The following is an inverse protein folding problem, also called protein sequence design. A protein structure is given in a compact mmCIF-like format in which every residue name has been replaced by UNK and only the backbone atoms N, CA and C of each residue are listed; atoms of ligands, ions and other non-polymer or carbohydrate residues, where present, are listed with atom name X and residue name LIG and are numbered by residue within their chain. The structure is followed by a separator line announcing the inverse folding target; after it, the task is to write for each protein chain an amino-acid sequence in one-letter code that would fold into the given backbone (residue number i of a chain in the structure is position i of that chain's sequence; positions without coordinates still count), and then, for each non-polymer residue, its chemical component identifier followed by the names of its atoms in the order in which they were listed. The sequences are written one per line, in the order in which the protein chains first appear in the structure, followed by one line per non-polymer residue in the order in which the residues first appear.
data_IF_228885630139
#
_entry.id   IF_228885630139
#
_cell.length_a   1.000
_cell.length_b   1.000
_cell.length_c   1.000
_cell.angle_alpha   90.00
_cell.angle_beta   90.00
_cell.angle_gamma   90.00
#
_symmetry.space_group_name_H-M   'P 1'
#
loop_
_entity.id
_entity.type
_entity.pdbx_description
1 polymer ?
#
# COMPACT_ATOMS: atom_id res chain seq x y z
N UNK A 1 27.65 -17.42 5.88
CA UNK A 1 28.58 -17.20 5.10
C UNK A 1 28.18 -16.31 3.66
N UNK A 2 27.28 -17.57 2.81
CA UNK A 2 27.59 -17.19 1.25
C UNK A 2 26.01 -16.81 0.89
N UNK A 3 24.91 -16.40 1.36
CA UNK A 3 23.63 -16.04 1.72
C UNK A 3 23.72 -14.41 1.65
N UNK A 4 24.76 -13.60 1.77
CA UNK A 4 24.53 -12.59 1.94
C UNK A 4 24.60 -11.80 0.31
N UNK A 5 25.86 -12.54 -0.51
CA UNK A 5 26.04 -12.04 -1.57
C UNK A 5 24.71 -12.21 -2.44
N UNK A 6 24.21 -13.39 -2.00
CA UNK A 6 22.91 -14.04 -3.19
C UNK A 6 21.68 -13.43 -3.13
N UNK A 7 21.28 -12.32 -1.70
CA UNK A 7 20.67 -11.51 -1.97
C UNK A 7 21.13 -10.01 -2.76
N UNK A 8 21.97 -9.80 -2.52
CA UNK A 8 22.82 -9.00 -3.57
C UNK A 8 22.41 -8.94 -4.14
N UNK A 9 23.08 -10.28 -5.39
CA UNK A 9 22.96 -10.32 -7.00
C UNK A 9 21.15 -10.49 -7.47
N UNK A 10 20.50 -11.17 -6.37
CA UNK A 10 19.10 -11.10 -6.62
C UNK A 10 18.39 -9.62 -6.97
N UNK A 11 18.80 -8.84 -6.03
CA UNK A 11 18.28 -7.57 -5.80
C UNK A 11 18.66 -6.55 -7.13
N UNK A 12 20.04 -7.14 -7.37
CA UNK A 12 20.82 -6.54 -8.87
C UNK A 12 19.85 -6.65 -10.16
N UNK A 13 19.81 -8.15 -9.96
CA UNK A 13 18.91 -9.01 -11.52
C UNK A 13 17.59 -7.97 -11.12
N UNK A 14 17.26 -8.02 -10.43
CA UNK A 14 15.86 -7.42 -10.33
C UNK A 14 15.71 -6.36 -10.77
N UNK A 15 16.56 -5.22 -10.21
CA UNK A 15 16.95 -3.65 -10.99
C UNK A 15 16.62 -3.73 -12.28
N UNK A 16 17.84 -4.33 -12.78
CA UNK A 16 18.24 -4.49 -14.43
C UNK A 16 17.25 -5.19 -14.78
N UNK A 17 16.32 -5.56 -14.59
CA UNK A 17 14.83 -5.84 -15.55
C UNK A 17 13.56 -5.49 -15.27
N UNK A 18 13.42 -4.59 -14.35
CA UNK A 18 12.61 -3.73 -14.00
C UNK A 18 13.20 -2.45 -14.11
N UNK A 19 14.26 -1.51 -14.18
CA UNK A 19 14.78 -0.65 -13.92
C UNK A 19 14.75 0.22 -12.39
N UNK A 20 15.77 0.81 -12.16
CA UNK A 20 15.83 1.79 -11.25
C UNK A 20 14.62 2.63 -10.86
N UNK A 21 14.02 3.07 -11.96
CA UNK A 21 13.39 3.98 -11.87
C UNK A 21 11.59 3.14 -11.33
N UNK A 22 11.46 1.85 -11.68
CA UNK A 22 10.32 1.42 -10.98
C UNK A 22 10.01 1.16 -10.02
N UNK A 23 11.43 0.96 -8.87
CA UNK A 23 10.99 0.60 -7.80
C UNK A 23 10.29 1.71 -6.48
N UNK A 24 10.82 3.92 -7.38
CA UNK A 24 10.64 4.28 -6.86
C UNK A 24 8.79 4.99 -7.38
N UNK A 25 8.43 4.37 -8.87
CA UNK A 25 7.69 4.46 -9.25
C UNK A 25 6.52 3.73 -8.51
N UNK A 26 6.48 2.29 -8.40
CA UNK A 26 5.43 1.44 -8.08
C UNK A 26 5.40 2.13 -6.19
N UNK A 27 6.74 2.28 -5.78
CA UNK A 27 6.18 2.77 -4.05
C UNK A 27 5.56 4.27 -3.86
N UNK A 28 5.81 4.89 -4.71
CA UNK A 28 4.75 6.53 -5.00
C UNK A 28 3.25 5.64 -5.45
N UNK A 29 2.82 5.08 -6.63
CA UNK A 29 1.57 4.39 -6.70
C UNK A 29 0.81 4.16 -5.81
N UNK A 30 1.83 3.06 -5.04
CA UNK A 30 1.16 2.17 -3.73
C UNK A 30 0.94 2.91 -3.12
N UNK A 31 1.41 4.23 -2.33
CA UNK A 31 1.32 5.01 -1.24
C UNK A 31 0.14 5.89 -1.53
N UNK A 32 0.17 5.88 -2.87
CA UNK A 32 -1.37 6.76 -3.27
C UNK A 32 -2.46 6.16 -2.65
N UNK A 33 -2.47 4.83 -3.38
CA UNK A 33 -3.20 4.08 -3.63
C UNK A 33 -3.44 3.17 -2.25
N UNK A 34 -2.86 3.20 -1.29
CA UNK A 34 -3.02 3.21 -0.09
C UNK A 34 -3.68 4.24 0.81
N UNK A 35 -2.88 5.43 0.76
CA UNK A 35 -3.68 6.63 1.24
C UNK A 35 -5.20 6.64 1.15
N UNK A 36 -5.41 6.89 -0.25
CA UNK A 36 -7.07 6.52 -1.06
C UNK A 36 -8.11 5.23 -0.15
N UNK A 37 -7.57 4.27 -0.25
CA UNK A 37 -7.74 3.50 0.51
C UNK A 37 -8.06 4.05 2.37
N UNK A 38 -7.50 4.17 2.31
CA UNK A 38 -7.29 4.55 4.50
C UNK A 38 -8.40 5.47 4.39
N UNK A 39 -8.68 6.72 3.92
CA UNK A 39 -9.34 7.83 3.84
C UNK A 39 -10.70 6.93 3.09
N UNK A 40 -10.76 6.26 2.27
CA UNK A 40 -12.22 5.72 2.04
C UNK A 40 -13.08 4.91 3.13
N UNK A 41 -12.12 3.86 4.16
CA UNK A 41 -12.30 2.85 4.82
C UNK A 41 -12.61 3.91 6.05
N UNK A 42 -12.08 5.03 6.32
CA UNK A 42 -12.35 5.76 7.25
C UNK A 42 -13.30 6.87 7.23
N UNK A 43 -14.19 6.97 6.40
CA UNK A 43 -15.08 7.92 5.47
C UNK A 43 -16.45 6.41 5.53
N UNK A 44 -15.56 5.32 5.32
CA UNK A 44 -17.21 4.24 5.48
C UNK A 44 -17.64 4.09 6.83
N UNK A 45 -16.49 3.40 7.44
CA UNK A 45 -16.53 3.41 9.26
C UNK A 45 -17.32 4.43 9.85
N UNK A 46 -17.17 5.47 9.39
CA UNK A 46 -17.64 6.60 9.44
C UNK A 46 -19.26 6.82 9.39
N UNK A 47 -19.88 6.61 7.98
CA UNK A 47 -21.08 6.90 7.98
C UNK A 47 -22.15 5.21 8.64
N UNK A 48 -20.55 4.08 8.14
CA UNK A 48 -21.80 2.97 8.96
C UNK A 48 -22.35 3.44 10.42
N UNK A 49 -21.69 3.70 11.39
CA UNK A 49 -22.08 4.41 12.49
C UNK A 49 -22.73 5.48 12.62
N UNK A 50 -22.91 6.50 11.86
CA UNK A 50 -24.16 7.16 11.62
C UNK A 50 -25.07 6.95 11.35
N UNK A 51 -25.28 5.90 10.97
CA UNK A 51 -26.38 5.29 10.26
C UNK A 51 -26.82 4.06 11.31
N UNK A 52 -26.07 3.69 12.27
CA UNK A 52 -26.58 2.72 12.98
C UNK A 52 -27.09 3.56 14.28
N UNK A 53 -26.50 4.51 14.63
CA UNK A 53 -26.78 5.54 15.54
C UNK A 53 -28.32 6.07 15.07
N UNK A 54 -28.35 6.42 14.18
CA UNK A 54 -29.98 7.19 13.76
C UNK A 54 -31.13 5.89 13.64
N UNK A 55 -30.48 4.51 13.28
CA UNK A 55 -31.41 3.72 13.32
C UNK A 55 -31.78 3.37 15.10
N UNK A 56 -31.13 3.56 16.24
CA UNK A 56 -30.90 3.56 17.59
C UNK A 56 -32.08 4.26 17.96
N UNK A 57 -32.08 5.83 17.52
CA UNK A 57 -32.92 6.50 17.93
C UNK A 57 -34.38 6.94 17.28
N UNK A 58 -34.27 5.86 16.03
CA UNK A 58 -36.00 6.07 15.71
C UNK A 58 -36.44 5.11 16.83
#
# INVERSE_FOLDING_TARGET
MAYENVIIAVVIIGVLIFGAKKIPELARTFGKAKGEFEKGRLESEKELKDFKDKEELK
#
